data_IF_907558161257
#
_entry.id   IF_907558161257
#
_cell.length_a   1.000
_cell.length_b   1.000
_cell.length_c   1.000
_cell.angle_alpha   90.00
_cell.angle_beta   90.00
_cell.angle_gamma   90.00
#
_symmetry.space_group_name_H-M   'P 1'
#
loop_
_entity.id
_entity.type
_entity.pdbx_description
1 polymer ?
#
# COMPACT_ATOMS: atom_id res chain seq x y z
N UNK A 1 -3.69 -6.34 -9.13
CA UNK A 1 -4.06 -5.43 -7.77
C UNK A 1 -4.86 -5.94 -7.02
N UNK A 2 -4.62 -6.59 -6.16
CA UNK A 2 -6.15 -7.15 -4.87
C UNK A 2 -6.69 -6.36 -4.16
N UNK A 3 -8.23 -6.39 -4.14
CA UNK A 3 -9.03 -5.24 -3.36
C UNK A 3 -8.71 -6.08 -1.95
N UNK A 4 -8.67 -5.17 -1.20
CA UNK A 4 -8.43 -4.46 -0.20
C UNK A 4 -9.41 -6.38 0.74
N UNK A 5 -11.01 -5.70 0.05
CA UNK A 5 -12.31 -6.28 0.75
C UNK A 5 -11.87 -7.94 0.22
N UNK A 6 -10.92 -8.57 -0.77
CA UNK A 6 -11.45 -9.97 -1.26
C UNK A 6 -10.21 -10.67 -0.25
N UNK A 7 -9.14 -9.99 0.73
CA UNK A 7 -8.42 -10.84 1.35
C UNK A 7 -8.69 -10.08 2.73
N UNK A 8 -9.07 -9.35 3.01
CA UNK A 8 -9.40 -8.30 4.42
C UNK A 8 -10.28 -9.62 5.54
N UNK A 9 -11.04 -10.14 5.13
CA UNK A 9 -11.90 -11.14 6.01
C UNK A 9 -10.48 -11.81 6.67
N UNK A 10 -9.91 -12.38 5.61
CA UNK A 10 -8.80 -13.94 6.23
C UNK A 10 -7.59 -13.39 6.94
N UNK A 11 -7.18 -12.31 6.85
CA UNK A 11 -5.99 -11.31 7.65
C UNK A 11 -6.26 -10.31 8.11
N UNK A 12 -7.29 -10.10 8.89
CA UNK A 12 -7.59 -8.92 9.43
C UNK A 12 -6.75 -8.08 10.71
N UNK A 13 -6.33 -9.68 11.09
CA UNK A 13 -5.23 -9.57 12.50
C UNK A 13 -3.46 -9.03 11.66
N UNK A 14 -3.27 -8.86 10.78
CA UNK A 14 -2.47 -8.61 10.26
C UNK A 14 -2.16 -7.10 9.46
N UNK A 15 -3.40 -6.96 9.48
CA UNK A 15 -3.64 -5.33 9.12
C UNK A 15 -4.14 -4.40 9.71
N UNK A 16 -5.04 -2.88 9.11
CA UNK A 16 -5.54 -2.10 9.95
C UNK A 16 -6.92 -2.84 9.95
N UNK A 17 -7.64 -2.14 11.10
CA UNK A 17 -8.86 -2.20 11.66
C UNK A 17 -9.37 -1.68 10.32
N UNK A 18 -10.28 -2.00 9.14
CA UNK A 18 -10.99 -1.47 7.90
C UNK A 18 -12.35 -1.19 8.19
N UNK A 19 -13.61 0.08 7.92
CA UNK A 19 -14.57 0.27 7.71
C UNK A 19 -14.74 0.12 5.97
N UNK A 20 -15.60 -0.93 5.67
CA UNK A 20 -15.86 -0.84 4.07
C UNK A 20 -17.78 0.32 3.64
N UNK A 21 -17.29 1.08 2.85
CA UNK A 21 -18.71 1.52 2.41
C UNK A 21 -19.15 1.21 0.94
N UNK A 22 -19.82 0.49 0.83
CA UNK A 22 -20.17 0.04 -0.41
C UNK A 22 -21.27 1.47 -1.12
N UNK A 23 -20.69 2.41 -2.43
CA UNK A 23 -21.40 2.94 -3.25
C UNK A 23 -22.40 2.22 -4.24
N UNK A 24 -23.70 3.09 -4.20
CA UNK A 24 -24.40 2.97 -5.11
C UNK A 24 -24.42 3.27 -6.80
N UNK A 25 -24.98 2.57 -7.67
CA UNK A 25 -25.00 2.93 -8.89
C UNK A 25 -24.59 4.55 -9.25
N UNK A 26 -25.73 5.71 -8.51
CA UNK A 26 -25.54 7.04 -8.88
C UNK A 26 -24.45 7.31 -8.22
N UNK A 27 -24.01 6.84 -6.65
CA UNK A 27 -22.68 7.52 -6.50
C UNK A 27 -21.75 7.45 -6.75
N UNK A 28 -21.41 5.89 -7.40
CA UNK A 28 -20.14 5.74 -8.08
C UNK A 28 -20.16 6.68 -9.70
N UNK A 29 -21.37 7.21 -9.96
CA UNK A 29 -21.48 7.92 -11.21
C UNK A 29 -21.04 9.53 -10.78
N UNK A 30 -21.75 9.74 -9.67
CA UNK A 30 -21.17 11.19 -8.86
C UNK A 30 -19.67 11.12 -8.22
N UNK A 31 -18.79 10.16 -8.35
CA UNK A 31 -17.52 9.97 -8.03
C UNK A 31 -16.89 10.18 -9.24
N UNK A 32 -17.23 9.41 -10.24
CA UNK A 32 -16.61 9.71 -11.68
C UNK A 32 -16.75 11.07 -12.23
N UNK A 33 -17.71 11.41 -12.01
CA UNK A 33 -17.98 12.51 -12.22
C UNK A 33 -17.64 13.83 -12.25
N UNK A 34 -17.14 13.89 -10.91
CA UNK A 34 -16.33 14.68 -9.10
C UNK A 34 -17.09 15.50 -9.02
N UNK A 35 -18.34 15.24 -8.78
CA UNK A 35 -19.49 15.31 -8.44
C UNK A 35 -19.46 15.74 -6.37
N UNK A 36 -18.78 17.38 -5.92
CA UNK A 36 -18.57 17.35 -4.95
C UNK A 36 -19.60 17.69 -3.73
N UNK A 37 -20.86 17.84 -4.19
CA UNK A 37 -21.63 18.87 -3.43
C UNK A 37 -23.29 18.41 -4.04
N UNK A 38 -23.60 17.49 -5.00
CA UNK A 38 -24.62 17.12 -5.12
C UNK A 38 -25.18 16.38 -3.63
N UNK A 39 -26.22 16.15 -4.26
CA UNK A 39 -27.15 15.57 -3.25
C UNK A 39 -26.93 14.12 -2.87
N UNK A 40 -25.85 13.08 -3.89
CA UNK A 40 -25.11 11.58 -3.90
C UNK A 40 -23.91 12.04 -3.51
N UNK A 41 -22.92 13.11 -3.61
CA UNK A 41 -21.66 13.48 -2.93
C UNK A 41 -22.33 13.49 -1.25
N UNK A 42 -23.11 14.18 -1.36
CA UNK A 42 -23.36 14.56 0.79
C UNK A 42 -24.04 12.93 1.20
N UNK A 43 -24.72 12.29 0.55
CA UNK A 43 -25.00 10.95 1.14
C UNK A 43 -23.82 10.43 1.39
N UNK A 44 -23.79 10.28 0.47
CA UNK A 44 -21.86 9.53 0.95
C UNK A 44 -20.66 9.82 1.83
N UNK A 45 -20.57 11.48 1.75
CA UNK A 45 -19.84 12.48 2.97
C UNK A 45 -20.97 12.14 4.12
N UNK A 46 -22.08 12.33 4.50
CA UNK A 46 -22.84 11.68 5.86
C UNK A 46 -22.29 10.39 6.71
N UNK A 47 -21.91 9.44 5.29
CA UNK A 47 -21.69 7.80 5.74
C UNK A 47 -20.47 7.88 5.96
N UNK A 48 -20.02 8.80 5.35
CA UNK A 48 -17.93 8.71 5.70
C UNK A 48 -17.68 9.37 7.38
N UNK A 49 -18.76 10.48 7.23
CA UNK A 49 -18.71 11.52 8.75
C UNK A 49 -19.26 10.59 10.21
N UNK A 50 -20.18 9.71 9.87
CA UNK A 50 -20.88 8.96 10.51
C UNK A 50 -19.87 7.70 11.22
N UNK A 51 -18.58 7.83 9.79
CA UNK A 51 -17.66 6.76 10.27
C UNK A 51 -16.57 7.11 11.42
N UNK A 52 -16.53 8.25 11.01
CA UNK A 52 -14.75 8.78 11.74
C UNK A 52 -15.04 8.89 12.84
N UNK A 53 -15.76 9.12 14.09
CA UNK A 53 -16.11 8.69 15.36
C UNK A 53 -15.76 7.41 15.65
N UNK A 54 -16.06 6.12 14.82
CA UNK A 54 -15.16 5.36 15.09
C UNK A 54 -13.41 4.75 14.89
N UNK A 55 -13.21 5.23 14.01
CA UNK A 55 -11.75 5.63 13.97
C UNK A 55 -10.86 6.13 14.87
N UNK A 56 -9.75 5.81 15.55
CA UNK A 56 -8.87 6.67 16.64
C UNK A 56 -8.08 7.50 15.83
N UNK A 57 -8.07 8.84 15.98
CA UNK A 57 -7.63 9.69 15.62
C UNK A 57 -8.14 10.39 14.29
N UNK A 58 -7.17 10.42 13.07
CA UNK A 58 -7.80 10.88 12.12
C UNK A 58 -7.46 9.55 10.99
N UNK A 59 -8.67 9.47 10.21
CA UNK A 59 -9.08 8.21 9.33
C UNK A 59 -8.23 8.88 7.74
N UNK A 60 -7.35 7.09 7.60
CA UNK A 60 -7.21 7.28 5.62
C UNK A 60 -8.50 6.64 4.81
N UNK A 61 -8.63 7.48 3.74
CA UNK A 61 -9.67 6.92 2.61
C UNK A 61 -8.98 6.58 1.61
N UNK A 62 -10.08 5.51 0.97
CA UNK A 62 -9.32 4.66 -0.59
C UNK A 62 -10.53 3.74 -0.81
N UNK A 63 -10.25 4.11 -2.14
CA UNK A 63 -11.02 2.95 -2.60
C UNK A 63 -10.47 2.05 -2.04
N UNK A 64 -11.13 0.28 -2.42
CA UNK A 64 -10.68 -0.98 -2.46
C UNK A 64 -9.52 -1.26 -3.21
N UNK A 65 -9.53 -1.02 -4.19
CA UNK A 65 -8.55 -1.33 -5.13
C UNK A 65 -7.33 -0.05 -5.32
N UNK A 66 -7.50 0.63 -4.66
CA UNK A 66 -6.25 1.82 -4.89
C UNK A 66 -6.57 2.65 -3.76
N UNK A 67 -5.39 3.19 -3.39
CA UNK A 67 -5.40 4.93 -2.17
C UNK A 67 -5.15 5.86 -3.52
N UNK A 68 -5.95 7.20 -3.19
CA UNK A 68 -6.03 7.98 -3.80
C UNK A 68 -4.58 9.13 -3.83
N UNK A 69 -3.48 8.46 -4.23
CA UNK A 69 -2.04 9.02 -4.18
C UNK A 69 -1.77 9.84 -5.57
N UNK A 70 -2.65 9.96 -6.47
CA UNK A 70 -2.49 10.91 -7.32
C UNK A 70 -3.14 12.43 -7.14
N UNK A 71 -3.75 12.52 -6.06
CA UNK A 71 -5.02 13.53 -5.81
C UNK A 71 -3.69 14.30 -5.23
N UNK A 72 -4.82 15.95 -5.46
CA UNK A 72 -3.51 16.89 -4.69
C UNK A 72 -3.33 17.28 -3.41
N UNK A 73 -4.90 17.02 -2.50
CA UNK A 73 -5.44 16.97 -1.60
C UNK A 73 -4.48 16.03 -1.04
N UNK A 74 -4.04 14.49 -1.40
CA UNK A 74 -3.83 13.64 -1.19
C UNK A 74 -2.22 14.02 -0.37
N UNK A 75 -1.69 14.59 -1.43
CA UNK A 75 -0.55 15.40 -1.35
C UNK A 75 0.28 16.11 -0.08
N UNK A 76 -0.51 16.66 -0.31
CA UNK A 76 -1.03 17.97 1.07
C UNK A 76 -1.12 17.68 2.32
N UNK A 77 -1.89 16.77 2.62
CA UNK A 77 -2.71 15.74 3.98
C UNK A 77 -1.73 14.61 4.20
N UNK A 78 -0.77 13.77 2.93
CA UNK A 78 -0.56 12.87 3.30
C UNK A 78 -1.69 11.88 3.44
N UNK A 79 -2.95 11.71 2.81
CA UNK A 79 -4.02 10.84 2.81
C UNK A 79 -4.41 11.22 4.12
N UNK A 80 -4.05 11.68 5.38
CA UNK A 80 -4.82 11.53 6.63
C UNK A 80 -6.15 12.75 6.00
N UNK A 81 -7.56 12.35 6.70
CA UNK A 81 -8.73 12.94 6.68
C UNK A 81 -9.43 13.08 8.49
N UNK A 82 -10.10 14.48 8.52
CA UNK A 82 -10.94 14.63 9.36
C UNK A 82 -12.23 14.43 9.49
N UNK A 83 -12.62 14.75 8.10
CA UNK A 83 -14.27 14.93 7.81
C UNK A 83 -14.62 14.32 6.25
N UNK A 84 -16.07 14.39 6.26
CA UNK A 84 -16.43 13.53 5.11
C UNK A 84 -16.00 14.64 3.97
N UNK A 85 -16.64 15.38 4.08
CA UNK A 85 -15.87 16.40 2.40
C UNK A 85 -14.44 16.52 2.18
N UNK A 86 -13.13 16.12 3.25
CA UNK A 86 -12.12 15.98 2.73
C UNK A 86 -11.96 14.73 2.33
N UNK A 87 -12.47 13.24 3.20
CA UNK A 87 -12.55 12.59 2.39
C UNK A 87 -13.09 12.13 0.95
N UNK A 88 -14.22 12.62 0.83
CA UNK A 88 -14.89 13.03 -0.46
C UNK A 88 -14.09 13.65 -1.28
N UNK A 89 -14.09 14.32 -1.47
CA UNK A 89 -12.68 15.70 -2.02
C UNK A 89 -11.72 15.12 -2.62
N UNK A 90 -11.04 13.99 -1.97
CA UNK A 90 -9.79 13.68 -1.89
C UNK A 90 -9.57 12.28 -3.14
N UNK A 91 -10.78 11.80 -3.28
CA UNK A 91 -11.75 10.28 -3.98
C UNK A 91 -11.60 11.16 -5.22
N UNK A 92 -12.79 11.72 -5.52
CA UNK A 92 -13.19 12.66 -6.60
C UNK A 92 -12.19 13.40 -7.28
N UNK A 93 -10.72 13.72 -6.48
CA UNK A 93 -9.77 14.52 -7.09
C UNK A 93 -8.87 13.37 -7.87
N UNK A 94 -9.28 12.17 -7.38
CA UNK A 94 -8.07 10.89 -8.04
C UNK A 94 -8.61 10.16 -8.93
N UNK A 95 -7.55 10.58 -10.35
CA UNK A 95 -7.87 10.18 -11.66
C UNK A 95 -8.12 8.37 -11.57
N UNK A 96 -7.06 7.75 -11.03
CA UNK A 96 -6.98 6.32 -10.94
C UNK A 96 -8.02 5.90 -9.97
N UNK A 97 -8.92 6.81 -8.80
CA UNK A 97 -9.81 6.08 -8.27
C UNK A 97 -11.05 6.02 -9.38
N UNK A 98 -11.36 7.20 -10.04
CA UNK A 98 -11.77 7.34 -11.01
C UNK A 98 -11.92 6.00 -11.73
N UNK A 99 -11.11 5.68 -12.30
CA UNK A 99 -10.59 4.92 -12.87
C UNK A 99 -10.88 3.62 -12.61
N UNK A 100 -10.31 3.22 -11.42
CA UNK A 100 -10.93 1.84 -10.70
C UNK A 100 -12.26 1.80 -10.80
N UNK A 101 -13.39 2.84 -10.26
CA UNK A 101 -15.08 2.85 -10.32
C UNK A 101 -15.59 2.85 -11.70
N UNK A 102 -15.04 3.41 -12.39
CA UNK A 102 -15.81 3.27 -14.28
C UNK A 102 -15.31 1.90 -14.87
N UNK A 103 -14.07 1.46 -14.30
CA UNK A 103 -13.57 0.06 -14.87
C UNK A 103 -14.54 -0.93 -14.11
N UNK A 104 -15.34 -0.71 -13.15
CA UNK A 104 -16.21 -1.92 -12.53
C UNK A 104 -15.03 -2.82 -11.68
N UNK A 105 -14.02 -2.30 -11.35
CA UNK A 105 -12.88 -3.00 -10.50
C UNK A 105 -12.99 -2.73 -9.13
N UNK A 106 -14.11 -1.97 -8.84
CA UNK A 106 -14.68 -1.68 -7.37
C UNK A 106 -15.95 -0.93 -7.72
N UNK A 107 -16.33 -0.92 -6.00
CA UNK A 107 -17.64 -0.64 -5.56
C UNK A 107 -18.09 0.07 -4.34
N UNK A 108 -17.01 0.43 -3.94
CA UNK A 108 -16.75 0.19 -2.30
C UNK A 108 -15.32 1.11 -2.08
N UNK A 109 -15.32 1.90 -1.25
CA UNK A 109 -14.59 2.86 -0.32
C UNK A 109 -14.37 1.91 0.86
N UNK A 110 -12.94 2.58 1.48
CA UNK A 110 -12.31 1.93 2.43
C UNK A 110 -11.84 3.21 3.48
N UNK A 111 -12.05 2.85 4.71
CA UNK A 111 -11.72 3.85 6.06
C UNK A 111 -11.04 3.01 7.05
N UNK A 112 -9.69 3.28 7.19
CA UNK A 112 -8.98 2.62 8.52
C UNK A 112 -8.09 4.22 9.71
N UNK A 113 -7.60 3.66 10.62
CA UNK A 113 -7.26 4.81 10.98
C UNK A 113 -5.90 5.32 10.49
N UNK A 114 -5.32 6.49 10.14
CA UNK A 114 -4.31 7.04 9.66
C UNK A 114 -2.93 6.77 10.34
N UNK A 115 -1.97 6.21 10.14
CA UNK A 115 -0.57 6.54 10.35
C UNK A 115 0.78 7.16 9.60
N UNK A 116 1.22 8.30 10.15
CA UNK A 116 2.30 8.30 9.57
C UNK A 116 3.53 7.27 9.60
N UNK A 117 3.60 6.41 8.41
CA UNK A 117 4.31 5.81 8.36
C UNK A 117 5.62 6.26 8.41
N UNK A 118 6.66 5.42 9.14
CA UNK A 118 7.94 5.92 8.19
C UNK A 118 8.57 5.23 7.53
N UNK A 119 8.83 5.46 6.13
CA UNK A 119 8.83 4.69 4.40
C UNK A 119 10.23 4.39 5.13
N UNK A 120 11.49 4.12 5.73
CA UNK A 120 12.37 3.49 5.68
C UNK A 120 11.41 1.76 6.36
N UNK A 121 10.89 2.01 6.99
CA UNK A 121 10.56 0.37 7.47
C UNK A 121 8.98 -0.10 6.78
N UNK A 122 8.84 0.26 5.64
CA UNK A 122 8.43 -0.04 4.17
C UNK A 122 8.99 -0.88 3.44
N UNK A 123 8.78 -2.55 3.41
CA UNK A 123 9.18 -3.31 2.87
C UNK A 123 8.11 -3.87 1.63
N UNK A 124 8.66 -4.65 0.11
CA UNK A 124 7.71 -5.10 -0.29
C UNK A 124 8.03 -6.63 -0.67
N UNK A 125 7.56 -8.01 -0.03
CA UNK A 125 7.69 -9.29 0.06
C UNK A 125 7.19 -9.35 -1.31
N UNK A 126 8.03 -10.72 -2.13
CA UNK A 126 7.79 -11.68 -3.20
C UNK A 126 7.36 -13.05 -2.10
N UNK A 127 6.36 -13.26 -2.86
CA UNK A 127 5.97 -14.72 -2.27
C UNK A 127 5.62 -15.53 -3.25
N UNK A 128 5.73 -16.26 -3.61
CA UNK A 128 5.73 -17.64 -5.00
C UNK A 128 5.27 -19.14 -3.93
N UNK A 129 4.47 -19.73 -4.80
CA UNK A 129 3.97 -20.64 -4.15
C UNK A 129 3.98 -21.16 -3.06
N UNK A 130 2.60 -20.03 -2.47
CA UNK A 130 2.75 -19.04 -0.47
C UNK A 130 3.49 -19.52 0.10
N UNK A 131 5.18 -19.17 -0.83
CA UNK A 131 6.32 -19.56 0.31
C UNK A 131 7.23 -17.94 0.14
N UNK A 132 8.21 -17.34 0.90
CA UNK A 132 8.65 -15.76 1.04
C UNK A 132 9.93 -16.41 -0.07
N UNK A 133 10.40 -15.57 -1.46
CA UNK A 133 11.61 -15.87 -2.13
C UNK A 133 12.58 -14.80 -2.13
N UNK A 134 11.58 -14.11 -2.04
CA UNK A 134 12.46 -12.14 -1.63
C UNK A 134 11.99 -11.61 -0.80
N UNK A 135 12.71 -10.35 -0.53
CA UNK A 135 12.10 -8.80 -0.20
C UNK A 135 13.04 -7.36 -0.15
N UNK A 136 12.59 -6.71 -0.27
CA UNK A 136 13.21 -5.05 -1.04
C UNK A 136 12.88 -4.25 0.40
N UNK A 137 13.57 -3.24 0.36
CA UNK A 137 13.12 -1.89 1.15
C UNK A 137 12.16 -1.16 -0.19
N UNK A 138 11.42 -0.82 0.31
CA UNK A 138 10.12 0.07 -0.56
C UNK A 138 11.38 1.51 -1.05
N UNK A 139 11.82 2.46 -0.20
CA UNK A 139 12.49 3.47 -0.32
C UNK A 139 13.94 3.30 -0.71
N UNK A 140 13.79 3.67 -2.00
CA UNK A 140 15.52 3.53 -2.63
C UNK A 140 16.25 5.19 -2.85
N UNK A 141 15.95 5.82 -2.09
CA UNK A 141 16.91 7.36 -1.83
C UNK A 141 18.53 6.95 -1.70
N UNK A 142 18.44 6.28 -0.21
CA UNK A 142 19.69 5.97 0.05
C UNK A 142 20.11 4.59 0.94
N UNK A 143 21.18 4.34 1.25
CA UNK A 143 21.68 3.24 2.42
C UNK A 143 20.91 3.89 3.35
N UNK A 144 20.52 2.89 4.11
CA UNK A 144 19.79 2.80 5.31
C UNK A 144 20.79 2.00 6.15
N UNK A 145 22.12 2.18 6.74
CA UNK A 145 22.87 1.43 7.78
C UNK A 145 22.35 0.79 9.15
N UNK A 146 21.50 1.35 9.78
CA UNK A 146 20.48 0.37 10.89
C UNK A 146 19.23 -0.49 10.27
N UNK A 147 19.06 -0.47 8.73
CA UNK A 147 18.50 -1.92 8.41
C UNK A 147 19.36 -2.93 7.70
N UNK A 148 20.55 -2.37 7.63
CA UNK A 148 21.81 -2.92 7.10
C UNK A 148 22.56 -4.14 8.30
N UNK A 149 22.31 -3.56 9.73
CA UNK A 149 22.64 -4.40 10.24
C UNK A 149 21.90 -5.12 11.11
N UNK A 150 20.54 -5.52 10.54
CA UNK A 150 19.48 -6.15 11.02
C UNK A 150 18.64 -7.08 10.17
N UNK A 151 20.06 -7.21 8.87
CA UNK A 151 18.89 -7.92 7.75
C UNK A 151 18.35 -8.92 7.83
N UNK A 152 18.93 -10.37 8.76
CA UNK A 152 18.69 -11.26 8.80
C UNK A 152 17.45 -11.67 9.58
N UNK A 153 17.74 -10.69 10.80
CA UNK A 153 15.97 -10.17 12.04
C UNK A 153 15.10 -9.72 10.93
N UNK A 154 15.04 -8.22 10.39
CA UNK A 154 14.14 -8.18 9.39
C UNK A 154 13.36 -9.47 8.41
N UNK A 155 14.30 -9.95 7.71
CA UNK A 155 14.04 -11.11 6.72
C UNK A 155 13.34 -12.45 7.60
N UNK A 156 13.54 -13.16 8.53
CA UNK A 156 12.76 -13.53 9.10
C UNK A 156 11.66 -13.47 10.11
N UNK A 157 11.72 -12.19 10.24
CA UNK A 157 10.20 -11.87 10.23
C UNK A 157 9.32 -11.59 9.01
N UNK A 158 9.55 -11.50 8.15
CA UNK A 158 9.03 -11.71 6.87
C UNK A 158 8.75 -12.54 6.67
N UNK A 159 9.58 -13.85 6.56
CA UNK A 159 8.93 -15.25 6.83
C UNK A 159 7.78 -15.66 7.76
N UNK A 160 7.77 -15.45 8.43
CA UNK A 160 7.01 -15.88 10.13
C UNK A 160 6.06 -15.08 9.45
N UNK A 161 5.70 -13.47 8.97
CA UNK A 161 4.62 -13.01 8.50
C UNK A 161 3.35 -13.45 7.58
N UNK A 162 4.58 -14.59 6.62
CA UNK A 162 4.17 -14.98 5.30
C UNK A 162 3.84 -16.59 5.55
N UNK A 163 4.05 -17.70 6.30
CA UNK A 163 4.12 -18.32 7.03
C UNK A 163 2.86 -18.19 8.11
N UNK A 164 2.45 -17.71 8.54
CA UNK A 164 1.31 -17.40 9.55
C UNK A 164 0.18 -16.52 8.90
N UNK A 165 0.35 -15.61 7.37
CA UNK A 165 -0.72 -15.42 7.07
C UNK A 165 -1.32 -16.39 5.60
N UNK A 166 -0.21 -17.48 5.12
CA UNK A 166 -0.21 -18.51 3.81
C UNK A 166 -1.42 -18.82 3.56
N UNK A 167 -2.46 -19.35 4.36
CA UNK A 167 -4.13 -19.40 4.24
C UNK A 167 -4.71 -18.44 3.58
N UNK A 168 -4.42 -17.48 3.95
CA UNK A 168 -5.25 -16.39 3.82
C UNK A 168 -4.94 -15.25 2.69
N UNK A 169 -4.00 -15.82 2.26
CA UNK A 169 -3.56 -15.02 0.90
C UNK A 169 -4.13 -15.25 0.10
N UNK A 170 -4.47 -14.28 -1.37
CA UNK A 170 -5.39 -14.47 -2.52
C UNK A 170 -5.19 -14.81 -4.04
N UNK A 171 -3.68 -15.83 -3.36
CA UNK A 171 -3.00 -15.93 -4.17
C UNK A 171 -1.96 -16.83 -4.18
N UNK A 172 -1.43 -17.87 -4.94
CA UNK A 172 -0.50 -18.69 -4.12
C UNK A 172 1.17 -17.80 -4.87
N UNK A 173 1.12 -16.90 -5.98
CA UNK A 173 2.36 -16.17 -6.45
C UNK A 173 1.48 -14.39 -6.43
N UNK A 174 2.33 -13.79 -5.42
CA UNK A 174 1.88 -12.57 -5.17
C UNK A 174 3.05 -11.70 -4.32
N UNK A 175 2.90 -10.48 -4.62
CA UNK A 175 3.49 -9.41 -3.95
C UNK A 175 2.95 -8.93 -3.02
N UNK A 176 3.39 -8.29 -1.65
CA UNK A 176 2.69 -7.89 -0.27
C UNK A 176 3.67 -7.21 0.07
N UNK A 177 2.86 -5.54 0.24
CA UNK A 177 3.93 -4.61 0.99
C UNK A 177 3.52 -4.65 2.32
N UNK A 178 4.34 -4.17 3.31
CA UNK A 178 4.46 -4.48 4.59
C UNK A 178 5.58 -3.75 5.39
N UNK A 179 4.74 -3.00 6.45
CA UNK A 179 5.40 -1.92 7.12
C UNK A 179 5.69 -2.92 8.35
N UNK A 180 7.53 -2.69 8.64
CA UNK A 180 7.86 -3.10 10.01
C UNK A 180 7.57 -2.24 11.55
N UNK A 181 6.75 -2.23 12.04
CA UNK A 181 6.00 -1.56 13.35
C UNK A 181 7.32 -0.97 14.40
N UNK A 182 6.46 0.09 14.91
CA UNK A 182 8.00 0.29 16.32
C UNK A 182 7.72 -1.20 17.40
N UNK A 183 6.78 -2.09 17.08
CA UNK A 183 6.58 -3.23 17.96
C UNK A 183 7.32 -4.16 17.92
N UNK A 184 7.63 -4.10 16.11
CA UNK A 184 9.19 -4.96 15.59
C UNK A 184 8.14 -5.87 14.89
N UNK A 185 6.79 -5.71 15.08
CA UNK A 185 5.68 -7.07 14.16
C UNK A 185 5.55 -6.01 12.44
N UNK A 186 5.32 -7.21 11.87
CA UNK A 186 4.96 -6.66 10.54
C UNK A 186 3.25 -6.43 10.15
N UNK A 187 2.60 -5.70 9.26
CA UNK A 187 1.84 -5.33 9.12
C UNK A 187 1.45 -5.28 7.61
N UNK A 188 0.75 -6.10 6.99
CA UNK A 188 0.07 -6.18 5.70
C UNK A 188 -0.82 -4.56 5.01
N UNK A 189 -0.14 -3.82 4.51
CA UNK A 189 -0.33 -2.48 3.93
C UNK A 189 -1.24 -2.35 2.72
N UNK A 190 -1.15 -3.77 1.47
CA UNK A 190 -0.83 -3.75 0.55
C UNK A 190 -0.61 -5.07 -0.52
N UNK A 191 -1.86 -5.45 -0.77
CA UNK A 191 -1.32 -6.60 -2.38
C UNK A 191 -1.78 -6.52 -3.71
N UNK A 192 -0.17 -7.08 -3.85
CA UNK A 192 -0.35 -6.93 -5.62
C UNK A 192 -0.15 -8.09 -6.56
N UNK A 193 -0.09 -8.13 -7.94
CA UNK A 193 0.28 -8.95 -8.39
C UNK A 193 1.81 -9.58 -8.92
N UNK A 194 2.16 -11.01 -8.81
CA UNK A 194 3.14 -11.18 -9.45
C UNK A 194 3.84 -10.89 -10.12
N UNK A 195 4.41 -9.89 -10.80
CA UNK A 195 4.66 -9.57 -11.86
C UNK A 195 4.21 -8.31 -12.59
N UNK A 196 4.73 -8.21 -13.46
CA UNK A 196 4.26 -6.42 -14.21
C UNK A 196 2.36 -6.13 -13.83
N UNK A 197 2.31 -4.85 -13.71
CA UNK A 197 2.61 -4.05 -13.60
C UNK A 197 3.53 -3.25 -12.66
N UNK A 198 3.94 -4.38 -11.91
CA UNK A 198 3.76 -4.27 -9.88
C UNK A 198 5.65 -4.14 -10.06
N UNK A 199 6.17 -2.75 -9.61
CA UNK A 199 7.91 -3.05 -9.38
C UNK A 199 8.50 -4.06 -8.60
N UNK A 200 9.39 -4.48 -9.19
CA UNK A 200 10.16 -5.05 -8.35
C UNK A 200 11.60 -4.83 -7.44
N UNK A 201 11.45 -3.47 -7.87
CA UNK A 201 12.44 -2.49 -6.65
C UNK A 201 13.96 -3.40 -6.91
N UNK A 202 14.63 -3.61 -6.14
CA UNK A 202 16.12 -3.97 -6.26
C UNK A 202 16.32 -4.97 -6.50
N UNK A 203 14.99 -5.94 -6.61
CA UNK A 203 15.45 -6.88 -7.96
C UNK A 203 15.57 -6.92 -9.31
N UNK A 204 15.35 -5.72 -9.31
CA UNK A 204 15.52 -5.10 -10.88
C UNK A 204 14.76 -5.33 -12.12
N UNK A 205 14.40 -6.82 -12.15
CA UNK A 205 13.65 -7.50 -13.35
C UNK A 205 13.11 -8.53 -12.52
N UNK A 206 11.69 -8.41 -13.72
CA UNK A 206 10.60 -9.68 -13.03
C UNK A 206 11.22 -10.86 -13.77
N UNK A 207 12.16 -10.68 -15.23
CA UNK A 207 12.67 -11.97 -15.41
C UNK A 207 14.13 -11.83 -15.40
N UNK A 208 13.63 -13.12 -13.89
CA UNK A 208 14.70 -14.02 -13.15
C UNK A 208 14.29 -15.12 -12.29
N UNK A 209 15.01 -16.01 -12.36
CA UNK A 209 14.66 -17.24 -12.01
C UNK A 209 13.81 -16.55 -10.08
N UNK A 210 12.90 -17.34 -9.96
CA UNK A 210 11.83 -17.05 -8.70
C UNK A 210 11.82 -18.20 -7.94
N UNK A 211 12.29 -19.10 -8.03
CA UNK A 211 12.64 -20.24 -7.38
C UNK A 211 13.30 -20.82 -6.52
N UNK A 212 14.68 -19.66 -6.67
CA UNK A 212 15.65 -19.11 -5.36
C UNK A 212 15.43 -18.14 -4.06
N UNK A 213 15.44 -18.44 -3.16
CA UNK A 213 15.77 -18.01 -2.37
C UNK A 213 16.45 -16.67 -1.87
N UNK A 214 16.23 -15.78 -2.37
CA UNK A 214 16.65 -14.53 -2.34
C UNK A 214 17.21 -13.19 -1.47
N UNK A 215 16.13 -13.87 -0.22
CA UNK A 215 16.43 -13.01 1.12
C UNK A 215 16.42 -11.60 0.48
N UNK A 216 16.51 -10.57 1.45
CA UNK A 216 15.82 -9.09 2.03
C UNK A 216 17.72 -8.30 1.01
N UNK A 217 16.92 -7.42 0.06
CA UNK A 217 17.81 -6.78 -0.19
C UNK A 217 17.42 -5.56 -0.09
N UNK A 218 18.76 -4.76 0.37
CA UNK A 218 18.96 -3.47 1.13
C UNK A 218 19.61 -2.73 -0.17
N UNK A 219 19.44 -1.34 -0.02
CA UNK A 219 20.64 -0.41 -1.25
C UNK A 219 22.05 -0.81 -0.54
N UNK A 220 23.04 -1.10 -1.13
CA UNK A 220 24.52 -1.08 -0.78
C UNK A 220 24.88 0.47 -0.48
N UNK A 221 25.92 0.50 0.52
CA UNK A 221 26.80 1.86 0.75
C UNK A 221 27.31 2.49 -0.57
N UNK A 222 27.00 3.29 -0.99
CA UNK A 222 27.92 4.19 -1.74
C UNK A 222 29.74 3.65 -1.44
N UNK A 223 29.79 2.80 -2.63
CA UNK A 223 31.44 3.16 -2.81
C UNK A 223 31.86 4.52 -3.12
N UNK A 224 32.61 4.59 -2.33
CA UNK A 224 33.46 6.42 -3.28
C UNK A 224 34.68 5.77 -4.16
N UNK A 225 33.99 5.89 -5.06
CA UNK A 225 35.33 5.56 -6.28
C UNK A 225 36.76 6.53 -6.02
N UNK A 226 37.60 5.70 -5.46
CA UNK A 226 38.99 6.49 -5.59
C UNK A 226 39.90 6.87 -6.70
N UNK A 227 40.43 7.99 -7.57
CA UNK A 227 40.87 7.87 -9.00
C UNK A 227 40.79 9.27 -8.89
N UNK A 228 42.09 9.76 -9.95
CA UNK A 228 42.28 11.15 -10.45
C UNK A 228 40.87 11.54 -11.50
N UNK A 229 39.37 11.67 -11.49
CA UNK A 229 38.72 12.28 -12.99
C UNK A 229 39.54 13.29 -13.49
N UNK A 230 40.24 12.87 -14.24
CA UNK A 230 40.76 13.70 -15.47
C UNK A 230 39.59 14.28 -16.55
N UNK A 231 38.83 15.44 -16.04
CA UNK A 231 37.87 16.42 -16.66
C UNK A 231 38.98 16.64 -17.71
N UNK A 232 38.76 16.08 -19.26
CA UNK A 232 39.24 17.18 -20.15
C UNK A 232 38.25 18.05 -20.98
N UNK A 233 38.07 19.61 -20.38
CA UNK A 233 37.08 20.23 -21.15
C UNK A 233 37.51 20.99 -22.56
#
# INVERSE_FOLDING_TARGET
>A
MFRVSDWYTSLACFTFPTVFIGLRVDEIAALVDGDASGSRAAAVIDRIDRTLPHIRGSAFIHADACAPTDSASFQVAKGAIRSGDKGWGMLIESDKVKAAFKGGHTTRICLHSYRRMDSIREFRVFVKDRQIVAMSQMRLDRHYGRLAGRRDEIWAKGRQLIEDAAAGLPADDIVVDVYLTSAGEYMIVDMNNFGPPTDPLLLRSWDRDWDEEVGLKLLAKPTRLGGEVQVSF
#
